data_IF_825749259108
#
_entry.id   IF_825749259108
#
_cell.length_a   1.000
_cell.length_b   1.000
_cell.length_c   1.000
_cell.angle_alpha   90.00
_cell.angle_beta   90.00
_cell.angle_gamma   90.00
#
_symmetry.space_group_name_H-M   'P 1'
#
loop_
_entity.id
_entity.type
_entity.pdbx_description
1 polymer ?
#
# COMPACT_ATOMS: atom_id res chain seq x y z
N UNK A 1 -29.61 3.11 -17.69
CA UNK A 1 -28.68 4.71 -17.70
C UNK A 1 -27.13 4.31 -17.93
N UNK A 2 -26.81 4.03 -19.19
CA UNK A 2 -25.40 4.11 -19.24
C UNK A 2 -24.70 5.65 -18.40
N UNK A 3 -23.95 5.09 -17.57
CA UNK A 3 -23.16 5.83 -17.00
C UNK A 3 -22.14 5.95 -18.11
N UNK A 4 -22.34 7.21 -18.44
CA UNK A 4 -21.13 7.51 -19.26
C UNK A 4 -19.32 7.28 -18.63
N UNK A 5 -18.63 6.87 -19.54
CA UNK A 5 -17.49 6.25 -19.33
C UNK A 5 -16.43 7.03 -18.38
N UNK A 6 -16.99 8.11 -19.15
CA UNK A 6 -15.99 9.87 -17.90
C UNK A 6 -16.79 10.38 -16.74
N UNK A 7 -18.31 10.02 -16.44
CA UNK A 7 -18.80 10.09 -15.18
C UNK A 7 -18.32 8.39 -14.43
N UNK A 8 -18.30 7.42 -14.55
CA UNK A 8 -17.74 6.70 -13.96
C UNK A 8 -16.55 6.86 -13.46
N UNK A 9 -15.74 7.35 -14.70
CA UNK A 9 -14.07 7.67 -13.84
C UNK A 9 -14.03 8.49 -13.34
N UNK A 10 -14.93 9.80 -13.36
CA UNK A 10 -14.71 10.79 -12.06
C UNK A 10 -15.21 10.07 -10.77
N UNK A 11 -16.50 9.27 -10.44
CA UNK A 11 -16.84 8.62 -9.40
C UNK A 11 -15.90 7.80 -8.62
N UNK A 12 -14.99 7.27 -9.09
CA UNK A 12 -13.74 6.12 -9.50
C UNK A 12 -12.62 7.26 -8.32
N UNK A 13 -12.00 8.33 -8.93
CA UNK A 13 -11.31 9.16 -8.38
C UNK A 13 -11.75 9.54 -6.96
N UNK A 14 -13.06 10.38 -6.76
CA UNK A 14 -13.50 10.91 -5.97
C UNK A 14 -13.93 9.91 -4.54
N UNK A 15 -14.15 8.65 -4.73
CA UNK A 15 -14.27 7.37 -3.87
C UNK A 15 -12.36 7.18 -3.73
N UNK A 16 -11.71 7.37 -4.32
CA UNK A 16 -10.48 6.84 -4.47
C UNK A 16 -9.52 7.98 -3.14
N UNK A 17 -10.56 9.02 -3.30
CA UNK A 17 -9.80 10.46 -2.63
C UNK A 17 -10.27 10.32 -0.97
N UNK A 18 -11.79 9.91 -1.29
CA UNK A 18 -12.38 9.72 0.36
C UNK A 18 -11.42 8.95 0.91
N UNK A 19 -11.35 7.56 0.55
CA UNK A 19 -10.29 6.00 0.90
C UNK A 19 -9.40 6.52 1.79
N UNK A 20 -8.55 7.57 0.59
CA UNK A 20 -7.13 8.18 0.75
C UNK A 20 -7.21 8.92 2.39
N UNK A 21 -8.23 10.05 2.44
CA UNK A 21 -8.45 10.80 3.46
C UNK A 21 -9.12 10.35 4.28
N UNK A 22 -9.49 9.17 4.49
CA UNK A 22 -10.44 8.21 5.40
C UNK A 22 -9.16 7.60 6.22
N UNK A 23 -7.86 6.98 5.65
CA UNK A 23 -6.65 6.64 6.15
C UNK A 23 -6.04 7.37 6.96
N UNK A 24 -6.50 8.69 6.16
CA UNK A 24 -5.21 9.87 6.52
C UNK A 24 -5.56 10.42 7.62
N UNK A 25 -6.84 10.32 8.16
CA UNK A 25 -7.48 10.53 9.32
C UNK A 25 -7.32 9.77 10.04
N UNK A 26 -7.48 7.95 9.85
CA UNK A 26 -7.24 7.06 11.17
C UNK A 26 -5.61 7.41 11.42
N UNK A 27 -4.71 7.69 10.51
CA UNK A 27 -3.52 8.05 10.75
C UNK A 27 -2.73 9.32 11.43
N UNK A 28 -4.04 10.34 11.29
CA UNK A 28 -3.63 11.55 12.23
C UNK A 28 -3.75 11.76 13.42
N UNK A 29 -5.08 10.47 13.61
CA UNK A 29 -5.67 10.28 15.00
C UNK A 29 -4.57 9.76 15.61
N UNK A 30 -3.92 8.69 15.64
CA UNK A 30 -2.92 7.56 15.79
C UNK A 30 -1.65 8.60 16.14
N UNK A 31 -1.10 9.63 15.44
CA UNK A 31 -0.03 10.27 15.46
C UNK A 31 -0.34 11.68 16.23
N UNK A 32 -1.82 11.94 16.25
CA UNK A 32 -2.28 13.40 17.55
C UNK A 32 -2.19 13.06 19.10
N UNK A 33 -2.85 10.92 18.78
CA UNK A 33 -3.03 10.68 20.67
C UNK A 33 -1.34 10.47 20.73
N UNK A 34 -0.44 9.94 20.13
CA UNK A 34 0.68 9.75 20.49
C UNK A 34 1.41 11.05 21.04
N UNK A 35 1.38 12.34 19.84
CA UNK A 35 1.93 13.77 20.54
C UNK A 35 0.85 13.97 22.00
N UNK A 36 0.01 14.17 21.98
CA UNK A 36 -0.65 14.20 22.86
C UNK A 36 -0.40 14.06 24.15
N UNK A 37 -0.20 12.62 24.74
CA UNK A 37 0.09 11.68 25.71
C UNK A 37 1.67 11.82 25.74
N UNK A 38 2.59 12.24 24.61
CA UNK A 38 4.23 12.66 25.19
C UNK A 38 4.85 11.25 25.43
N UNK A 39 4.28 9.72 24.62
CA UNK A 39 4.73 8.69 25.12
C UNK A 39 4.27 7.91 23.74
N UNK A 40 4.94 6.80 22.85
CA UNK A 40 4.67 6.58 22.17
C UNK A 40 3.33 5.39 21.53
N UNK A 41 2.54 5.77 22.51
CA UNK A 41 1.30 5.03 23.10
C UNK A 41 0.13 6.00 21.92
N UNK A 42 -0.36 5.83 20.97
CA UNK A 42 -1.11 6.03 19.92
C UNK A 42 -2.65 5.44 19.66
N UNK A 43 -3.30 5.30 19.29
CA UNK A 43 -4.62 4.30 19.26
C UNK A 43 -4.35 2.83 19.93
N UNK A 44 -5.08 2.07 20.14
CA UNK A 44 -4.59 0.85 20.99
C UNK A 44 -4.79 -0.21 19.50
N UNK A 45 -3.65 -1.12 19.44
CA UNK A 45 -3.63 -1.69 17.89
C UNK A 45 -5.33 -2.23 17.27
N UNK A 46 -6.19 -2.75 18.06
CA UNK A 46 -7.37 -3.70 17.94
C UNK A 46 -8.49 -1.99 16.96
N UNK A 47 -8.57 -0.61 18.10
CA UNK A 47 -8.68 0.21 17.19
C UNK A 47 -8.41 0.61 16.09
N UNK A 48 -6.91 0.82 16.21
CA UNK A 48 -6.72 1.11 14.85
C UNK A 48 -6.97 0.14 13.61
N UNK A 49 -6.90 -0.87 13.75
CA UNK A 49 -7.47 -2.03 13.15
C UNK A 49 -8.97 -1.97 12.89
N UNK A 50 -9.69 -1.56 13.71
CA UNK A 50 -11.26 -1.27 13.57
C UNK A 50 -11.94 -0.03 12.61
N UNK A 51 -11.26 0.82 12.77
CA UNK A 51 -11.34 2.29 11.90
C UNK A 51 -10.55 1.83 10.82
N UNK A 52 -9.58 0.79 10.24
CA UNK A 52 -9.25 0.12 9.17
C UNK A 52 -9.89 -0.20 8.19
N UNK A 53 -10.65 -1.04 9.24
CA UNK A 53 -11.77 -2.39 8.57
C UNK A 53 -12.91 -1.87 8.10
N UNK A 54 -13.28 -0.37 8.88
CA UNK A 54 -14.56 0.29 8.55
C UNK A 54 -14.27 1.15 6.86
N UNK A 55 -13.20 1.95 7.37
CA UNK A 55 -12.73 2.20 5.47
C UNK A 55 -12.54 1.38 4.53
N UNK A 56 -12.51 0.14 4.94
CA UNK A 56 -11.76 -1.01 3.74
C UNK A 56 -13.32 -1.92 3.34
N UNK A 57 -14.05 -1.84 4.35
CA UNK A 57 -15.80 -2.33 4.35
C UNK A 57 -16.28 -1.49 3.16
N UNK A 58 -16.43 -0.13 3.22
CA UNK A 58 -17.00 0.94 2.43
C UNK A 58 -16.47 0.91 0.86
N UNK A 59 -15.26 0.95 0.75
CA UNK A 59 -14.39 0.48 -0.54
C UNK A 59 -14.60 -0.68 -0.87
N UNK A 60 -14.46 -1.80 -0.30
CA UNK A 60 -15.49 -2.65 -1.21
C UNK A 60 -16.68 -3.20 -1.47
N UNK A 61 -17.42 -2.89 -0.23
CA UNK A 61 -18.58 -2.39 -0.64
C UNK A 61 -19.06 -1.71 -2.19
N UNK A 62 -18.45 -0.72 -2.48
CA UNK A 62 -18.50 0.45 -3.12
C UNK A 62 -17.93 -0.63 -4.83
N UNK A 63 -16.91 -1.23 -4.58
CA UNK A 63 -16.61 -2.27 -5.45
C UNK A 63 -17.57 -3.12 -6.34
N UNK A 64 -17.69 -4.29 -5.04
CA UNK A 64 -19.24 -4.51 -5.36
C UNK A 64 -20.56 -3.86 -6.10
N UNK A 65 -20.77 -3.16 -5.46
CA UNK A 65 -22.24 -2.10 -5.94
C UNK A 65 -22.12 -1.77 -7.67
N UNK A 66 -20.67 -1.09 -7.71
CA UNK A 66 -20.28 -0.23 -9.08
C UNK A 66 -19.90 -1.74 -10.20
N UNK A 67 -19.50 -2.94 -10.03
CA UNK A 67 -19.66 -4.27 -10.66
C UNK A 67 -17.79 -3.73 -11.01
N UNK A 68 -16.98 -3.25 -9.88
CA UNK A 68 -15.72 -3.55 -10.25
C UNK A 68 -15.03 -4.70 -9.19
N UNK A 69 -15.40 -5.89 -10.04
CA UNK A 69 -15.24 -7.35 -9.23
C UNK A 69 -14.53 -7.95 -10.18
N UNK A 70 -13.99 -7.48 -11.19
CA UNK A 70 -12.55 -8.14 -12.20
C UNK A 70 -11.31 -8.39 -11.83
N UNK A 71 -11.11 -9.52 -11.59
CA UNK A 71 -9.68 -9.87 -10.92
C UNK A 71 -8.85 -9.94 -12.09
N UNK A 72 -7.58 -9.40 -12.68
CA UNK A 72 -6.68 -9.76 -13.49
C UNK A 72 -5.75 -10.48 -13.23
N UNK A 73 -5.54 -11.55 -13.55
CA UNK A 73 -4.59 -12.53 -13.72
C UNK A 73 -3.19 -12.29 -14.36
N UNK A 74 -2.09 -11.96 -13.05
CA UNK A 74 -0.59 -10.98 -13.54
C UNK A 74 -0.05 -12.06 -13.87
N UNK A 75 0.68 -11.82 -14.86
CA UNK A 75 1.68 -11.94 -16.06
C UNK A 75 0.92 -12.71 -17.21
N UNK A 76 -0.17 -12.31 -17.13
CA UNK A 76 -1.56 -13.19 -18.54
C UNK A 76 -2.22 -12.05 -18.69
N UNK A 77 -2.78 -12.30 -20.06
CA UNK A 77 -4.30 -11.33 -20.32
C UNK A 77 -5.58 -12.02 -19.86
N UNK A 78 -5.70 -12.38 -19.32
CA UNK A 78 -6.97 -13.05 -18.84
C UNK A 78 -7.59 -12.51 -17.34
N UNK A 79 -8.58 -12.10 -17.50
CA UNK A 79 -8.93 -11.62 -15.96
C UNK A 79 -10.67 -12.82 -16.09
N UNK A 80 -11.17 -12.77 -14.36
CA UNK A 80 -12.32 -12.96 -14.60
C UNK A 80 -13.53 -12.21 -13.13
N UNK A 81 -14.17 -12.19 -13.86
CA UNK A 81 -15.35 -11.52 -12.82
C UNK A 81 -15.57 -12.77 -11.62
N UNK A 82 -15.09 -11.89 -10.08
CA UNK A 82 -15.43 -13.08 -8.78
C UNK A 82 -16.38 -12.47 -8.01
N UNK A 83 -17.28 -11.10 -8.75
CA UNK A 83 -18.59 -11.10 -8.38
C UNK A 83 -18.52 -10.71 -6.72
N UNK A 84 -19.33 -11.00 -5.76
CA UNK A 84 -19.45 -10.30 -4.40
C UNK A 84 -17.74 -11.38 -3.46
N UNK A 85 -17.07 -12.20 -3.95
CA UNK A 85 -15.81 -12.46 -3.41
C UNK A 85 -14.62 -11.18 -3.72
N UNK A 86 -14.95 -10.53 -4.18
CA UNK A 86 -14.65 -9.19 -4.28
C UNK A 86 -14.65 -8.52 -2.63
N UNK A 87 -15.79 -8.39 -2.10
CA UNK A 87 -15.91 -7.80 -0.48
C UNK A 87 -14.65 -8.25 0.04
N UNK A 88 -14.95 -10.01 0.63
CA UNK A 88 -13.78 -10.07 1.42
C UNK A 88 -12.31 -9.58 0.58
N UNK A 89 -12.18 -10.46 -0.62
CA UNK A 89 -10.43 -10.05 -1.07
C UNK A 89 -10.71 -8.26 -1.07
N UNK A 90 -10.93 -7.70 -1.34
CA UNK A 90 -10.43 -5.94 -1.24
C UNK A 90 -10.85 -5.66 0.22
N UNK A 91 -11.24 -6.31 1.13
CA UNK A 91 -10.67 -6.03 2.80
C UNK A 91 -9.89 -6.43 3.02
N UNK A 92 -9.50 -8.36 2.77
CA UNK A 92 -7.78 -8.53 3.10
C UNK A 92 -7.14 -7.25 1.80
N UNK A 93 -6.94 -6.79 0.80
CA UNK A 93 -6.59 -6.16 0.09
C UNK A 93 -5.70 -4.68 0.69
N UNK A 94 -6.72 -3.75 1.37
CA UNK A 94 -7.00 -2.81 1.78
C UNK A 94 -6.02 -2.87 3.28
N UNK A 95 -6.89 -3.68 4.46
CA UNK A 95 -5.86 -4.11 5.27
C UNK A 95 -4.49 -4.81 5.04
N UNK A 96 -3.93 -5.54 4.59
CA UNK A 96 -2.74 -5.80 3.77
C UNK A 96 -1.90 -5.16 3.24
N UNK A 97 -2.13 -4.38 2.53
CA UNK A 97 -1.32 -3.03 1.81
C UNK A 97 -1.03 -2.02 2.64
N UNK A 98 -2.19 -1.28 3.58
CA UNK A 98 -2.49 -0.37 4.42
C UNK A 98 -0.91 -0.74 5.58
N UNK A 99 -1.22 -1.82 6.32
CA UNK A 99 -0.56 -1.96 7.53
C UNK A 99 1.02 -2.46 6.77
N UNK A 100 0.69 -2.87 5.26
CA UNK A 100 2.22 -3.52 4.92
C UNK A 100 3.06 -1.93 4.62
N UNK A 101 2.58 -0.81 4.33
CA UNK A 101 2.95 0.14 3.73
C UNK A 101 3.40 1.02 4.98
N UNK A 102 2.07 0.77 5.94
CA UNK A 102 2.53 1.64 7.33
C UNK A 102 3.51 0.59 8.16
N UNK A 103 4.25 -0.89 8.27
CA UNK A 103 5.17 -1.51 8.57
C UNK A 103 6.64 -1.40 7.87
N UNK A 104 6.35 -0.52 6.45
CA UNK A 104 7.90 -0.50 5.35
C UNK A 104 8.13 0.75 6.34
N UNK A 105 7.12 1.73 6.56
CA UNK A 105 7.86 3.14 6.90
C UNK A 105 8.69 3.65 8.64
N UNK A 106 9.56 2.58 8.09
CA UNK A 106 10.33 2.14 9.67
C UNK A 106 11.91 2.97 9.44
N UNK A 107 12.03 3.18 7.73
CA UNK A 107 13.92 3.89 7.65
C UNK A 107 13.80 5.05 6.53
N UNK A 108 15.01 6.06 6.93
CA UNK A 108 14.57 6.97 5.83
C UNK A 108 14.52 6.69 3.97
N UNK A 109 13.64 7.34 3.23
CA UNK A 109 13.52 6.22 1.94
C UNK A 109 12.94 5.40 1.97
N UNK A 110 12.68 4.47 2.75
CA UNK A 110 11.73 3.07 2.14
C UNK A 110 10.97 3.27 2.26
N UNK A 111 9.52 3.66 2.72
CA UNK A 111 8.09 3.81 2.70
C UNK A 111 8.61 4.53 1.23
N UNK A 112 8.36 6.04 1.24
CA UNK A 112 8.42 6.81 0.19
C UNK A 112 9.08 6.00 -0.92
N UNK A 113 10.07 5.67 -1.23
CA UNK A 113 10.79 5.07 -2.45
C UNK A 113 10.16 3.41 -3.30
N UNK A 114 9.92 2.58 -2.51
CA UNK A 114 9.30 1.55 -2.34
C UNK A 114 7.86 1.80 -2.81
N UNK A 115 7.12 2.96 -2.95
CA UNK A 115 5.54 3.53 -2.84
C UNK A 115 5.71 4.07 -4.36
N UNK A 116 6.47 4.87 -4.37
CA UNK A 116 6.99 5.67 -5.57
C UNK A 116 7.12 4.83 -6.70
N UNK A 117 7.91 3.73 -6.88
CA UNK A 117 7.90 2.47 -7.82
C UNK A 117 6.62 2.07 -8.00
N UNK A 118 6.01 1.55 -6.87
CA UNK A 118 5.10 0.76 -6.63
C UNK A 118 3.79 1.55 -7.70
N UNK A 119 3.49 2.99 -7.93
CA UNK A 119 2.69 3.67 -8.02
C UNK A 119 3.36 3.48 -9.65
N UNK A 120 4.43 4.18 -10.05
CA UNK A 120 5.08 4.29 -11.79
C UNK A 120 4.07 2.66 -12.38
N UNK A 121 5.04 1.89 -11.87
CA UNK A 121 4.75 0.12 -12.17
C UNK A 121 3.18 -0.24 -12.57
N UNK A 122 2.57 0.42 -11.33
CA UNK A 122 0.85 0.26 -11.86
C UNK A 122 0.01 1.09 -12.64
N UNK A 123 0.44 2.71 -12.72
CA UNK A 123 0.29 3.42 -13.20
C UNK A 123 0.68 2.94 -14.95
N UNK A 124 1.98 2.59 -15.53
CA UNK A 124 2.62 2.10 -15.92
C UNK A 124 1.22 0.30 -17.06
N UNK A 125 1.47 -0.19 -16.09
CA UNK A 125 0.37 -1.24 -16.33
C UNK A 125 -0.79 -1.47 -16.63
N UNK A 126 -1.55 -0.73 -15.89
CA UNK A 126 -3.05 0.15 -16.30
C UNK A 126 -3.14 0.81 -17.47
N UNK A 127 -1.93 1.41 -18.41
CA UNK A 127 -2.00 2.31 -19.18
C UNK A 127 -1.60 1.27 -20.47
N UNK A 128 -0.96 0.05 -20.29
CA UNK A 128 -0.43 -0.90 -21.34
C UNK A 128 -1.70 -1.93 -21.16
N UNK A 129 -2.52 -1.92 -19.99
CA UNK A 129 -3.73 -2.45 -20.29
C UNK A 129 -5.26 -2.01 -20.96
N UNK A 130 -4.93 -0.88 -21.35
CA UNK A 130 -5.99 0.36 -21.88
C UNK A 130 -6.96 0.40 -20.76
N UNK A 131 -6.59 0.82 -19.24
CA UNK A 131 -7.18 1.00 -18.49
C UNK A 131 -8.07 2.31 -18.30
N UNK A 132 -8.60 3.10 -16.83
CA UNK A 132 -9.02 4.02 -16.64
C UNK A 132 -7.78 5.29 -16.90
N UNK A 133 -7.80 6.32 -17.29
CA UNK A 133 -6.85 7.46 -17.44
C UNK A 133 -7.13 8.30 -16.03
N UNK A 134 -7.66 8.10 -15.60
CA UNK A 134 -8.44 8.61 -13.94
C UNK A 134 -7.16 7.84 -12.96
N UNK A 135 -7.01 6.54 -13.07
CA UNK A 135 -6.59 5.97 -12.28
C UNK A 135 -4.95 5.95 -12.42
N UNK A 136 -4.68 6.07 -14.24
CA UNK A 136 -3.21 6.34 -14.29
C UNK A 136 -2.66 7.73 -13.66
N UNK A 137 -3.36 8.83 -13.62
CA UNK A 137 -2.96 10.00 -13.15
C UNK A 137 -2.72 10.19 -12.11
N UNK A 138 -3.42 9.55 -11.45
CA UNK A 138 -3.60 9.44 -9.82
C UNK A 138 -2.53 8.94 -9.30
N UNK A 139 -2.19 7.48 -10.25
CA UNK A 139 -1.02 6.90 -9.54
C UNK A 139 0.25 8.01 -10.13
N UNK A 140 0.39 8.53 -11.22
CA UNK A 140 1.45 9.49 -11.48
C UNK A 140 1.88 10.73 -10.46
N UNK A 141 0.61 11.52 -10.20
CA UNK A 141 0.34 12.04 -9.09
C UNK A 141 1.26 11.72 -7.68
N UNK A 142 0.56 10.86 -7.23
CA UNK A 142 1.00 10.21 -6.07
C UNK A 142 2.84 10.12 -6.04
N UNK A 143 3.13 9.07 -7.22
CA UNK A 143 4.61 8.43 -7.56
C UNK A 143 5.68 10.39 -7.41
N UNK A 144 4.92 11.56 -8.31
CA UNK A 144 5.62 12.68 -7.97
C UNK A 144 5.50 13.10 -7.09
N UNK A 145 4.95 13.19 -6.35
CA UNK A 145 4.27 13.55 -4.69
C UNK A 145 5.33 13.00 -3.60
N UNK A 146 5.40 11.35 -4.22
CA UNK A 146 6.98 11.00 -3.26
C UNK A 146 8.18 11.20 -3.60
N UNK A 147 7.79 11.47 -5.18
CA UNK A 147 9.57 11.87 -5.29
C UNK A 147 9.88 13.51 -5.37
N UNK A 148 8.83 14.41 -4.69
CA UNK A 148 9.32 15.20 -3.92
C UNK A 148 9.49 15.43 -2.57
N UNK A 149 8.57 14.20 -1.61
CA UNK A 149 8.98 14.05 -0.26
C UNK A 149 10.14 13.38 -0.23
N UNK A 150 10.78 11.96 -1.17
CA UNK A 150 12.34 12.12 -0.97
C UNK A 150 13.24 12.90 -0.88
N UNK A 151 12.93 13.86 -1.29
CA UNK A 151 13.91 14.80 -1.21
C UNK A 151 14.62 15.72 0.30
N UNK A 152 13.08 15.34 0.57
CA UNK A 152 13.58 15.64 2.32
C UNK A 152 13.37 14.44 3.30
N UNK A 153 13.32 13.20 2.77
CA UNK A 153 12.98 11.82 3.57
C UNK A 153 14.36 11.24 3.26
N UNK A 154 15.08 11.58 2.28
CA UNK A 154 16.42 10.56 2.40
C UNK A 154 17.96 10.92 2.90
N UNK A 155 18.76 10.33 3.03
CA UNK A 155 19.84 10.37 3.52
C UNK A 155 19.60 10.88 5.32
N UNK A 156 19.55 11.99 5.47
CA UNK A 156 18.99 12.76 7.03
C UNK A 156 17.92 13.03 6.88
N UNK A 157 16.64 12.32 6.99
CA UNK A 157 15.32 12.83 7.00
C UNK A 157 15.26 14.52 7.80
N UNK A 158 14.48 15.14 7.13
CA UNK A 158 14.27 16.76 7.99
C UNK A 158 12.36 16.50 8.00
N UNK A 159 12.16 15.53 7.22
CA UNK A 159 10.46 14.81 6.85
C UNK A 159 10.07 13.91 7.32
N UNK A 160 9.31 13.43 7.84
CA UNK A 160 8.37 12.05 7.98
C UNK A 160 6.72 12.29 7.95
N UNK A 161 6.44 10.81 7.75
CA UNK A 161 4.75 10.79 6.76
C UNK A 161 3.99 10.24 8.02
N UNK A 162 4.77 9.74 9.24
CA UNK A 162 4.54 9.29 10.26
C UNK A 162 2.68 7.83 9.71
N UNK A 163 2.34 7.79 10.62
CA UNK A 163 1.18 7.20 10.42
C UNK A 163 -0.09 8.12 9.36
N UNK A 164 0.00 9.27 9.61
CA UNK A 164 -0.86 10.04 8.54
C UNK A 164 -0.53 9.61 7.19
N UNK A 165 0.68 9.72 6.94
CA UNK A 165 1.11 9.77 5.11
C UNK A 165 1.53 8.41 4.51
N UNK A 166 1.80 7.03 5.43
CA UNK A 166 1.88 5.80 5.34
C UNK A 166 0.68 5.20 4.93
N UNK A 167 -0.47 5.32 6.12
CA UNK A 167 -1.85 4.81 6.00
C UNK A 167 -2.25 4.86 4.67
N UNK A 168 -2.58 6.35 4.69
CA UNK A 168 -3.21 7.46 3.57
C UNK A 168 -2.33 6.54 1.93
N UNK A 169 -1.33 6.65 2.06
CA UNK A 169 -0.80 6.01 0.66
C UNK A 169 -0.93 4.37 0.60
N UNK A 170 -0.95 3.31 1.48
CA UNK A 170 -1.26 2.37 1.38
C UNK A 170 -3.02 2.25 1.28
N UNK A 171 -3.56 3.09 1.75
CA UNK A 171 -5.13 3.20 1.24
C UNK A 171 -5.86 3.50 -0.54
N UNK A 172 -4.86 4.54 -1.00
CA UNK A 172 -4.23 4.62 -1.97
C UNK A 172 -4.01 3.97 -2.96
N UNK A 173 -2.75 3.00 -2.82
CA UNK A 173 -2.00 1.64 -3.23
C UNK A 173 -3.45 0.30 -3.71
N UNK A 174 -4.16 0.24 -2.12
CA UNK A 174 -5.02 -0.35 -2.78
C UNK A 174 -6.24 0.03 -3.59
N UNK A 175 -7.08 1.24 -3.28
CA UNK A 175 -7.65 1.90 -4.03
C UNK A 175 -7.26 1.68 -5.55
N UNK A 176 -6.18 2.12 -6.11
CA UNK A 176 -5.63 2.22 -7.44
C UNK A 176 -5.01 0.63 -7.89
N UNK A 177 -4.96 -0.41 -6.92
CA UNK A 177 -5.03 -1.81 -7.73
C UNK A 177 -6.43 -2.51 -7.47
N UNK A 178 -7.43 -2.33 -6.43
CA UNK A 178 -8.52 -3.23 -6.75
C UNK A 178 -9.39 -2.15 -8.02
N UNK A 179 -9.15 -1.19 -7.44
CA UNK A 179 -10.17 -0.43 -8.97
C UNK A 179 -9.78 -0.10 -10.50
N UNK A 180 -8.25 -0.93 -10.92
CA UNK A 180 -7.94 -1.11 -11.92
C UNK A 180 -8.32 -2.86 -12.39
N UNK A 181 -8.64 -3.60 -11.36
CA UNK A 181 -8.65 -5.13 -11.32
C UNK A 181 -7.66 -5.68 -10.99
N UNK A 182 -6.73 -4.83 -11.07
CA UNK A 182 -5.05 -5.70 -10.37
C UNK A 182 -4.85 -5.87 -9.05
N UNK A 183 -5.37 -6.42 -8.33
CA UNK A 183 -5.48 -6.62 -6.75
C UNK A 183 -4.65 -7.57 -6.34
N UNK A 184 -3.89 -8.80 -7.17
CA UNK A 184 -3.44 -9.66 -7.49
C UNK A 184 -2.25 -8.95 -7.81
N UNK A 185 -1.31 -8.00 -8.08
CA UNK A 185 -0.24 -7.45 -8.17
C UNK A 185 0.40 -7.03 -7.04
N UNK A 186 -0.66 -6.41 -6.19
CA UNK A 186 -0.31 -5.65 -4.99
C UNK A 186 1.05 -6.98 -4.04
N UNK A 187 0.24 -8.05 -4.02
CA UNK A 187 1.12 -9.46 -3.27
C UNK A 187 2.72 -9.36 -4.17
N UNK A 188 2.68 -8.87 -5.86
CA UNK A 188 4.21 -9.45 -6.53
C UNK A 188 4.66 -7.97 -6.38
N UNK A 189 4.25 -6.50 -7.27
CA UNK A 189 4.94 -5.68 -7.15
C UNK A 189 5.61 -4.92 -5.90
N UNK A 190 4.10 -5.45 -4.82
CA UNK A 190 4.22 -4.73 -3.45
C UNK A 190 5.06 -5.70 -2.46
N UNK A 191 5.74 -6.79 -2.94
CA UNK A 191 6.64 -8.11 -2.01
C UNK A 191 6.79 -7.68 -0.91
N UNK A 192 7.24 -6.35 -1.45
CA UNK A 192 8.78 -5.75 0.30
C UNK A 192 7.53 -5.46 1.46
N UNK A 193 6.24 -4.73 0.99
CA UNK A 193 4.96 -4.07 1.92
C UNK A 193 5.19 -6.11 2.36
N UNK A 194 4.57 -6.51 2.10
CA UNK A 194 3.96 -8.19 2.77
C UNK A 194 5.20 -8.50 3.11
N UNK A 195 6.42 -8.59 2.83
CA UNK A 195 7.64 -9.28 3.73
C UNK A 195 8.10 -8.48 4.84
N UNK A 196 7.98 -6.76 4.84
CA UNK A 196 7.50 -6.35 6.01
C UNK A 196 6.55 -7.00 6.82
N UNK A 197 5.19 -7.05 6.96
CA UNK A 197 3.73 -7.81 7.57
C UNK A 197 4.19 -8.66 7.83
N UNK A 198 4.75 -10.07 6.94
CA UNK A 198 4.73 -11.26 6.97
C UNK A 198 5.63 -11.46 8.13
N UNK A 199 7.17 -10.79 8.17
CA UNK A 199 8.05 -10.79 9.23
C UNK A 199 7.80 -10.52 10.63
N UNK A 200 6.70 -9.22 10.76
CA UNK A 200 5.88 -9.38 12.28
C UNK A 200 5.34 -9.86 12.36
N UNK A 201 4.53 -10.68 11.66
CA UNK A 201 3.11 -11.66 11.89
C UNK A 201 4.26 -12.92 12.44
N UNK A 202 5.20 -12.98 11.57
CA UNK A 202 5.93 -14.69 12.36
C UNK A 202 6.62 -14.27 13.09
N UNK A 203 7.32 -13.13 13.32
CA UNK A 203 8.34 -13.06 14.60
C UNK A 203 7.18 -13.14 15.77
N UNK A 204 6.10 -12.49 16.04
CA UNK A 204 5.09 -12.42 17.35
C UNK A 204 4.44 -13.78 17.59
N UNK A 205 4.28 -14.63 16.93
CA UNK A 205 3.68 -16.00 17.03
C UNK A 205 4.78 -16.61 17.23
N UNK A 206 5.93 -16.56 16.49
CA UNK A 206 7.12 -17.61 16.82
C UNK A 206 7.26 -17.21 18.26
N UNK A 207 7.47 -15.87 18.84
CA UNK A 207 8.07 -15.82 20.35
C UNK A 207 7.42 -15.65 21.01
N UNK A 208 5.78 -15.59 20.81
CA UNK A 208 4.80 -16.15 21.66
C UNK A 208 4.71 -17.72 22.10
N UNK A 209 5.08 -18.67 21.26
CA UNK A 209 4.93 -19.86 21.23
C UNK A 209 6.55 -20.49 21.76
N UNK A 210 7.99 -19.87 21.88
CA UNK A 210 9.13 -20.19 22.32
C UNK A 210 10.09 -19.45 22.58
N UNK A 211 9.25 -18.31 23.00
CA UNK A 211 10.14 -17.37 23.90
C UNK A 211 11.66 -16.88 22.96
N UNK A 212 11.82 -17.26 21.80
CA UNK A 212 12.82 -16.67 20.83
C UNK A 212 12.48 -15.47 19.67
N UNK A 213 13.66 -15.17 19.33
CA UNK A 213 13.82 -13.88 18.22
C UNK A 213 14.11 -15.20 16.75
N UNK A 214 12.81 -15.03 15.96
CA UNK A 214 13.30 -15.34 14.51
C UNK A 214 14.78 -14.88 13.68
N UNK A 215 14.17 -13.22 13.82
CA UNK A 215 14.77 -12.02 13.15
C UNK A 215 14.98 -11.57 14.37
N UNK A 216 16.30 -10.49 14.36
CA UNK A 216 17.10 -9.99 15.61
C UNK A 216 16.17 -8.73 15.59
N UNK A 217 15.70 -7.99 14.46
CA UNK A 217 14.07 -7.02 14.92
C UNK A 217 13.25 -7.12 13.97
N UNK A 218 12.40 -6.69 14.00
CA UNK A 218 10.70 -6.97 13.31
C UNK A 218 10.14 -5.63 13.01
N UNK A 219 10.05 -5.14 11.93
CA UNK A 219 9.76 -5.57 10.78
C UNK A 219 11.35 -6.25 9.76
N UNK A 220 11.72 -6.79 8.80
CA UNK A 220 12.19 -7.11 8.30
C UNK A 220 13.61 -6.50 7.99
N UNK A 221 13.41 -4.79 7.54
CA UNK A 221 14.05 -4.02 7.45
C UNK A 221 15.11 -3.51 8.82
N UNK A 222 14.46 -4.12 9.85
CA UNK A 222 15.34 -3.31 10.49
C UNK A 222 16.52 -4.70 11.44
N UNK A 223 16.02 -5.67 10.96
CA UNK A 223 16.59 -7.25 10.67
C UNK A 223 18.64 -6.87 10.07
N UNK A 224 18.40 -6.59 8.82
CA UNK A 224 19.39 -5.76 8.10
C UNK A 224 19.83 -4.55 8.64
N UNK A 225 19.34 -3.48 9.10
CA UNK A 225 19.63 -2.86 9.57
C UNK A 225 21.00 -2.81 11.34
N UNK A 226 20.02 -4.21 12.23
CA UNK A 226 21.07 -4.67 13.09
C UNK A 226 22.19 -5.40 12.54
N UNK A 227 22.26 -6.05 11.29
CA UNK A 227 23.43 -6.51 10.47
C UNK A 227 24.10 -5.45 9.95
N UNK A 228 23.96 -4.35 10.48
CA UNK A 228 24.65 -3.04 9.99
C UNK A 228 24.89 -2.48 8.61
N UNK A 229 23.67 -2.93 7.55
CA UNK A 229 23.65 -2.20 6.51
C UNK A 229 22.83 -0.71 6.92
N UNK A 230 22.94 0.02 6.03
CA UNK A 230 22.53 1.25 6.20
C UNK A 230 21.39 1.62 5.67
N UNK A 231 20.70 2.60 5.91
CA UNK A 231 19.46 2.71 5.76
C UNK A 231 18.94 3.17 4.06
N UNK A 232 19.86 3.86 4.06
CA UNK A 232 19.67 4.00 2.30
C UNK A 232 20.15 2.92 1.14
N UNK A 233 21.15 2.02 1.67
CA UNK A 233 21.42 0.87 0.97
C UNK A 233 20.01 -0.13 1.07
N UNK A 234 19.33 -0.28 2.52
CA UNK A 234 18.19 -1.05 2.58
C UNK A 234 16.82 -0.32 2.04
N UNK A 235 16.90 0.87 2.08
CA UNK A 235 16.06 1.74 0.91
C UNK A 235 16.01 1.51 -0.27
N UNK A 236 16.82 1.30 -0.99
CA UNK A 236 17.54 1.23 -2.47
C UNK A 236 17.64 -0.66 -2.54
N UNK A 237 17.98 -1.22 -2.08
CA UNK A 237 17.09 -2.69 -2.10
C UNK A 237 15.96 -2.87 -2.32
N UNK A 238 15.00 -2.46 -1.36
CA UNK A 238 13.41 -2.59 -1.79
C UNK A 238 12.94 -1.90 -2.81
N UNK A 239 13.33 -0.83 -2.83
CA UNK A 239 12.75 -0.09 -4.21
C UNK A 239 13.53 -0.46 -5.44
N UNK A 240 14.83 -1.28 -5.82
CA UNK A 240 15.11 -2.13 -6.83
C UNK A 240 14.52 -3.67 -6.97
N UNK A 241 14.02 -4.10 -5.76
CA UNK A 241 13.56 -5.63 -5.76
C UNK A 241 11.96 -5.40 -6.69
N UNK A 242 11.56 -4.32 -6.00
CA UNK A 242 10.26 -3.15 -6.10
C UNK A 242 10.37 -2.85 -7.36
N UNK A 243 10.94 -2.13 -8.23
CA UNK A 243 10.95 -1.97 -9.48
C UNK A 243 11.26 -3.56 -10.64
N UNK A 244 12.24 -4.37 -9.82
CA UNK A 244 12.31 -5.78 -10.92
C UNK A 244 11.09 -6.37 -11.21
N UNK A 245 10.46 -6.65 -9.76
CA UNK A 245 9.31 -7.48 -9.84
C UNK A 245 8.09 -6.98 -10.84
N UNK A 246 8.03 -5.11 -10.46
CA UNK A 246 7.05 -4.77 -11.61
C UNK A 246 7.73 -4.54 -12.76
N UNK A 247 8.72 -4.65 -13.34
CA UNK A 247 9.08 -4.69 -14.53
C UNK A 247 9.12 -6.09 -15.43
N UNK A 248 9.08 -7.43 -14.83
CA UNK A 248 8.44 -8.21 -14.84
C UNK A 248 6.70 -8.52 -15.17
N UNK A 249 6.16 -7.69 -14.65
CA UNK A 249 4.75 -7.93 -14.76
C UNK A 249 4.22 -6.66 -15.81
N UNK A 250 4.85 -6.18 -16.43
CA UNK A 250 4.72 -5.24 -17.60
C UNK A 250 5.21 -6.20 -19.16
N UNK A 251 6.16 -7.35 -19.21
CA UNK A 251 6.61 -8.07 -19.57
C UNK A 251 5.29 -8.75 -21.18
N UNK A 252 4.46 -9.29 -20.32
CA UNK A 252 2.98 -9.89 -21.29
C UNK A 252 2.50 -8.41 -22.22
N UNK A 253 2.44 -7.32 -22.27
CA UNK A 253 2.02 -6.39 -22.15
C UNK A 253 2.91 -5.41 -23.60
N UNK A 254 3.75 -5.69 -23.33
CA UNK A 254 4.89 -4.70 -24.73
C UNK A 254 5.47 -5.54 -25.54
#
# INVERSE_FOLDING_TARGET
PIKSSAASDVYKRQVALAVGLGYLAVGFLDDLLKLKRGKNLGLRPYQKIVFQFAVALMAALYCCMEGLTVLRVPYTRLSADIGWWMLPLGILVFLGTVNGVNLTDGLDGLAGGTSAVFFLALGALITLQGGSGTLVLLSCCLAGALAAYLVFNTGRASLFMGDTGSLSLGGFAACVALFSGNALVVPLAGLMFVLSSISVILQVIYYKKTGKRIFLMAPLHHHFQHKGYSEGKISYAYAAVTAVLSATLLIPFV
#
